data_IF_676229655699
#
_entry.id   IF_676229655699
#
_cell.length_a   1.000
_cell.length_b   1.000
_cell.length_c   1.000
_cell.angle_alpha   90.00
_cell.angle_beta   90.00
_cell.angle_gamma   90.00
#
_symmetry.space_group_name_H-M   'P 1'
#
loop_
_entity.id
_entity.type
_entity.pdbx_description
1 polymer ?
#
# COMPACT_ATOMS: atom_id res chain seq x y z
N UNK A 1 -1.22 32.99 8.37
CA UNK A 1 -1.24 31.05 9.38
C UNK A 1 -0.95 30.73 7.27
N UNK A 2 -0.03 29.85 7.15
CA UNK A 2 0.44 28.77 6.18
C UNK A 2 -0.26 27.99 6.55
N UNK A 3 -1.87 27.57 5.60
CA UNK A 3 -2.87 26.49 5.19
C UNK A 3 -1.46 25.57 5.28
N UNK A 4 -1.44 24.25 6.10
CA UNK A 4 -0.86 23.28 6.18
C UNK A 4 -1.29 22.57 4.88
N UNK A 5 -1.61 22.39 3.91
CA UNK A 5 -1.36 21.55 2.82
C UNK A 5 -0.98 20.48 2.89
N UNK A 6 -1.94 19.60 2.78
CA UNK A 6 -1.50 17.93 3.11
C UNK A 6 -0.72 17.62 2.12
N UNK A 7 0.33 16.76 2.39
CA UNK A 7 1.03 16.08 1.37
C UNK A 7 0.58 16.00 0.21
N UNK A 8 -0.91 15.06 -0.23
CA UNK A 8 -1.37 14.56 -1.47
C UNK A 8 -1.35 15.83 -2.13
N UNK A 9 -1.77 17.23 -1.36
CA UNK A 9 -1.67 18.35 -2.04
C UNK A 9 -1.00 18.98 -2.93
N UNK A 10 0.37 18.82 -2.42
CA UNK A 10 1.76 19.18 -3.05
C UNK A 10 1.93 18.51 -3.91
N UNK A 11 1.62 17.14 -4.01
CA UNK A 11 1.55 15.90 -5.37
C UNK A 11 0.60 16.64 -6.33
N UNK A 12 -0.51 17.42 -6.17
CA UNK A 12 -1.62 17.50 -6.92
C UNK A 12 -1.01 18.74 -7.85
N UNK A 13 -0.97 19.55 -6.71
CA UNK A 13 -0.08 20.97 -7.15
C UNK A 13 1.02 20.81 -8.65
N UNK A 14 2.03 19.47 -8.18
CA UNK A 14 2.61 18.96 -9.37
C UNK A 14 2.45 18.88 -10.69
N UNK A 15 1.12 17.73 -10.30
CA UNK A 15 -0.05 17.26 -11.61
C UNK A 15 -0.24 18.04 -12.56
N UNK A 16 -0.76 19.52 -11.89
CA UNK A 16 -1.30 21.17 -12.31
C UNK A 16 -0.12 21.56 -12.93
N UNK A 17 0.66 21.56 -12.77
CA UNK A 17 1.99 22.25 -13.38
C UNK A 17 2.22 21.56 -14.28
N UNK A 18 2.02 20.30 -14.14
CA UNK A 18 2.65 19.28 -15.81
C UNK A 18 1.67 19.41 -16.62
N UNK A 19 -0.06 19.74 -16.18
CA UNK A 19 -0.93 19.64 -17.20
C UNK A 19 -0.79 20.83 -17.73
N UNK A 20 -0.23 22.16 -17.21
CA UNK A 20 -0.06 23.32 -17.71
C UNK A 20 0.37 23.07 -18.89
N UNK A 21 1.65 22.61 -19.04
CA UNK A 21 2.68 22.01 -20.59
C UNK A 21 1.67 20.88 -20.91
N UNK A 22 1.29 19.74 -21.03
CA UNK A 22 0.52 18.76 -21.66
C UNK A 22 -0.72 19.18 -22.40
N UNK A 23 -1.31 20.38 -21.71
CA UNK A 23 -2.66 20.54 -22.02
C UNK A 23 -3.48 19.04 -22.18
N UNK A 24 -3.41 18.44 -21.17
CA UNK A 24 -4.12 17.07 -20.93
C UNK A 24 -5.67 17.55 -21.14
N UNK A 25 -6.55 16.46 -22.08
CA UNK A 25 -8.10 16.20 -21.91
C UNK A 25 -8.34 16.71 -20.75
N UNK A 26 -9.84 17.31 -20.38
CA UNK A 26 -10.41 17.51 -18.81
C UNK A 26 -10.88 16.14 -18.43
N UNK A 27 -11.03 14.61 -18.97
CA UNK A 27 -11.18 13.72 -18.56
C UNK A 27 -10.09 12.87 -17.91
N UNK A 28 -8.79 13.47 -18.68
CA UNK A 28 -7.64 12.77 -18.81
C UNK A 28 -7.28 13.37 -16.92
N UNK A 29 -7.35 14.65 -17.28
CA UNK A 29 -6.57 15.40 -15.62
C UNK A 29 -7.21 14.71 -14.49
N UNK A 30 -8.78 14.93 -14.74
CA UNK A 30 -9.54 14.81 -13.43
C UNK A 30 -8.91 13.21 -13.33
N UNK A 31 -9.11 12.05 -14.01
CA UNK A 31 -8.37 10.76 -13.73
C UNK A 31 -6.97 10.56 -13.05
N UNK A 32 -5.96 11.35 -13.30
CA UNK A 32 -5.01 11.46 -12.52
C UNK A 32 -5.09 12.30 -11.68
N UNK A 33 -5.93 13.00 -11.11
CA UNK A 33 -5.78 13.28 -9.45
C UNK A 33 -6.72 12.62 -8.75
N UNK A 34 -7.51 11.56 -9.02
CA UNK A 34 -8.30 10.73 -8.11
C UNK A 34 -7.78 9.70 -7.98
N UNK A 35 -7.64 8.84 -6.98
CA UNK A 35 -7.41 7.60 -6.44
C UNK A 35 -9.22 6.55 -7.34
N UNK A 36 -8.47 5.63 -7.71
CA UNK A 36 -9.71 4.66 -7.83
C UNK A 36 -10.34 3.98 -6.60
N UNK A 37 -9.75 3.59 -5.50
CA UNK A 37 -9.86 3.34 -4.60
C UNK A 37 -9.50 3.81 -3.17
N UNK A 38 -9.89 3.79 -2.43
CA UNK A 38 -9.14 3.19 -0.68
C UNK A 38 -10.39 3.06 -0.01
N UNK A 39 -9.28 1.37 0.50
CA UNK A 39 -9.91 1.07 1.46
C UNK A 39 -9.49 1.30 3.07
N UNK A 40 -9.96 1.49 4.02
CA UNK A 40 -9.60 1.79 5.31
C UNK A 40 -10.04 0.54 6.36
N UNK A 41 -9.33 -0.11 7.35
CA UNK A 41 -9.73 -1.11 7.83
C UNK A 41 -8.98 -0.93 9.24
N UNK A 42 -10.00 -1.73 10.16
CA UNK A 42 -9.76 -1.71 11.78
C UNK A 42 -9.33 -3.12 12.01
N UNK A 43 -7.81 -3.30 12.56
CA UNK A 43 -7.10 -4.42 12.73
C UNK A 43 -6.86 -4.49 14.06
N UNK A 44 -7.89 -5.50 14.71
CA UNK A 44 -7.86 -6.17 16.25
C UNK A 44 -6.57 -6.93 16.46
N UNK A 45 -5.62 -6.55 17.31
CA UNK A 45 -4.64 -7.15 17.68
C UNK A 45 -4.75 -7.47 18.91
N UNK A 46 -4.36 -9.46 19.26
CA UNK A 46 -3.94 -9.11 20.83
C UNK A 46 -2.32 -9.46 20.59
N UNK A 47 -2.66 -8.23 21.59
CA UNK A 47 -1.15 -8.35 22.09
C UNK A 47 -0.54 -9.15 23.21
N UNK A 48 0.56 -9.27 23.40
CA UNK A 48 1.46 -10.62 24.11
C UNK A 48 1.08 -10.22 25.87
N UNK A 49 0.70 -9.22 25.97
CA UNK A 49 0.07 -8.92 27.85
C UNK A 49 -1.30 -9.55 27.90
N UNK A 50 -2.10 -9.96 26.52
CA UNK A 50 -4.10 -10.72 26.50
C UNK A 50 -4.17 -9.46 26.13
N UNK A 51 -3.99 -8.39 26.28
CA UNK A 51 -5.30 -7.21 25.59
C UNK A 51 -5.22 -7.03 24.54
N UNK A 52 -6.40 -6.24 23.59
CA UNK A 52 -6.66 -6.46 22.25
C UNK A 52 -6.58 -4.93 22.05
N UNK A 53 -5.54 -4.67 21.46
CA UNK A 53 -5.67 -3.56 20.40
C UNK A 53 -5.75 -2.77 18.72
N UNK A 54 -6.56 -1.85 18.60
CA UNK A 54 -7.25 -1.60 17.31
C UNK A 54 -6.44 -0.77 17.08
N UNK A 55 -5.36 -1.46 15.07
CA UNK A 55 -5.13 -0.59 14.49
C UNK A 55 -5.33 0.17 13.54
N UNK A 56 -5.23 1.19 12.87
CA UNK A 56 -6.16 1.57 11.61
C UNK A 56 -4.82 1.07 10.53
N UNK A 57 -5.26 0.56 9.56
CA UNK A 57 -4.78 0.20 8.24
C UNK A 57 -5.72 0.86 7.13
N UNK A 58 -4.40 1.09 5.97
CA UNK A 58 -5.14 1.66 4.74
C UNK A 58 -4.23 0.80 3.51
N UNK A 59 -5.52 0.93 2.12
CA UNK A 59 -4.65 0.64 0.85
C UNK A 59 -5.43 1.28 -0.23
N UNK A 60 -4.69 1.95 -0.81
CA UNK A 60 -5.10 2.84 -1.87
C UNK A 60 -4.27 2.61 -3.28
N UNK A 61 -5.31 1.89 -4.21
CA UNK A 61 -5.29 1.76 -5.45
C UNK A 61 -5.08 3.02 -6.43
N UNK A 62 -4.49 3.53 -6.49
CA UNK A 62 -4.57 5.03 -7.57
C UNK A 62 -4.98 4.24 -8.55
N UNK A 63 -4.07 4.12 -9.70
CA UNK A 63 -4.70 3.55 -11.10
C UNK A 63 -4.42 2.84 -11.66
N UNK A 64 -4.47 1.80 -12.29
CA UNK A 64 -4.05 0.38 -13.29
C UNK A 64 -4.32 0.70 -14.83
N UNK A 65 -4.22 1.57 -15.18
CA UNK A 65 -4.65 1.74 -16.72
C UNK A 65 -3.30 1.48 -17.80
N UNK A 66 -2.23 1.05 -16.74
CA UNK A 66 -0.95 -0.25 -17.20
C UNK A 66 -0.91 -1.21 -16.60
N UNK A 67 -1.62 -1.68 -16.01
CA UNK A 67 -1.34 -2.91 -15.43
C UNK A 67 -1.62 -3.25 -13.82
N UNK A 68 -1.52 -4.56 -13.22
CA UNK A 68 -2.17 -4.34 -11.73
C UNK A 68 -0.90 -2.87 -10.95
N UNK A 69 -2.35 -3.01 -10.19
CA UNK A 69 -1.64 -1.74 -9.03
C UNK A 69 -0.48 -2.32 -7.97
N UNK A 70 0.80 -1.56 -8.01
CA UNK A 70 2.29 -1.63 -7.41
C UNK A 70 2.31 -1.11 -6.27
N UNK A 71 2.80 -1.51 -5.02
CA UNK A 71 3.40 -0.51 -4.33
C UNK A 71 3.28 -1.23 -2.60
N UNK A 72 4.33 -0.42 -1.87
CA UNK A 72 4.84 -0.63 -0.79
C UNK A 72 3.78 -0.23 0.23
N UNK A 73 3.84 -1.21 1.66
CA UNK A 73 3.35 -1.23 3.06
C UNK A 73 4.01 -0.79 3.68
N UNK A 74 3.61 0.22 4.26
CA UNK A 74 4.20 1.20 5.30
C UNK A 74 3.86 0.87 6.83
N UNK A 75 4.86 0.47 8.05
CA UNK A 75 4.33 0.64 8.97
C UNK A 75 5.06 1.76 9.79
N UNK A 76 4.24 2.49 10.32
CA UNK A 76 4.67 3.80 11.25
C UNK A 76 3.59 4.73 12.03
N UNK A 77 3.68 5.36 12.73
CA UNK A 77 2.87 6.00 13.69
C UNK A 77 2.01 7.13 13.19
N UNK A 78 2.83 7.46 11.66
CA UNK A 78 2.17 8.87 11.48
C UNK A 78 1.75 8.56 10.07
N UNK A 79 1.55 7.46 9.34
CA UNK A 79 0.45 6.83 8.60
C UNK A 79 -0.83 7.01 8.94
N UNK A 80 -1.10 8.02 7.64
CA UNK A 80 -2.56 8.56 7.75
C UNK A 80 -2.97 8.31 6.18
N UNK A 81 -4.42 8.44 6.18
CA UNK A 81 -4.86 8.21 4.59
C UNK A 81 -4.15 9.46 3.25
N UNK A 82 -3.82 10.73 3.69
CA UNK A 82 -3.60 11.36 2.99
C UNK A 82 -1.72 11.33 2.09
N UNK A 83 -0.70 11.20 3.05
CA UNK A 83 0.14 10.21 3.33
C UNK A 83 0.16 8.91 1.96
N UNK A 84 -0.79 8.41 2.12
CA UNK A 84 -0.68 6.92 1.62
C UNK A 84 -1.07 7.36 0.45
N UNK A 85 -2.22 8.03 0.04
CA UNK A 85 -2.98 8.18 -1.05
C UNK A 85 -1.80 8.94 -2.14
N UNK A 86 -0.90 10.30 -1.75
CA UNK A 86 -0.40 10.73 -1.99
C UNK A 86 1.46 9.89 -2.58
N UNK A 87 1.50 8.77 -1.71
CA UNK A 87 2.26 7.50 -2.08
C UNK A 87 2.21 6.56 -3.22
N UNK A 88 1.07 6.61 -3.13
CA UNK A 88 -0.05 5.84 -3.99
C UNK A 88 0.32 6.06 -5.60
N UNK A 89 -0.27 7.79 -5.93
CA UNK A 89 -0.22 8.61 -6.91
C UNK A 89 1.59 8.43 -7.42
N UNK A 90 2.50 8.43 -6.54
CA UNK A 90 4.06 8.75 -6.65
C UNK A 90 4.38 7.28 -7.39
N UNK A 91 3.87 6.05 -6.87
CA UNK A 91 3.88 4.60 -7.45
C UNK A 91 3.67 5.02 -8.56
N UNK A 92 2.11 5.25 -9.04
CA UNK A 92 1.64 5.08 -10.61
C UNK A 92 2.54 5.96 -11.48
N UNK A 93 3.24 6.83 -11.21
CA UNK A 93 4.25 7.60 -12.08
C UNK A 93 5.58 7.07 -11.97
N UNK A 94 6.23 6.53 -10.93
CA UNK A 94 7.47 5.62 -11.22
C UNK A 94 6.91 4.80 -11.69
N UNK A 95 5.93 3.78 -11.71
CA UNK A 95 6.17 2.82 -12.81
C UNK A 95 5.77 2.86 -14.07
N UNK A 96 5.20 4.48 -14.81
CA UNK A 96 4.79 4.95 -15.73
C UNK A 96 6.51 5.59 -16.46
N UNK A 97 6.82 5.99 -15.52
CA UNK A 97 8.54 6.47 -15.91
C UNK A 97 9.71 5.53 -16.57
N UNK A 98 9.84 4.69 -15.76
CA UNK A 98 10.47 3.52 -16.09
C UNK A 98 9.80 2.36 -17.22
N UNK A 99 8.36 2.74 -17.25
CA UNK A 99 7.54 1.88 -18.68
C UNK A 99 7.67 0.12 -18.22
N UNK A 100 7.57 0.08 -16.97
CA UNK A 100 7.03 -1.34 -16.39
C UNK A 100 5.24 -1.51 -16.53
N UNK A 101 4.93 -2.89 -16.88
CA UNK A 101 3.24 -2.71 -16.80
C UNK A 101 2.62 -3.00 -15.29
N UNK A 102 2.78 -1.52 -14.40
CA UNK A 102 1.90 -1.69 -13.54
C UNK A 102 1.58 -0.13 -13.03
N UNK A 103 0.33 -0.36 -12.60
CA UNK A 103 -0.47 0.67 -11.99
C UNK A 103 0.43 0.99 -10.59
N UNK A 104 -0.02 1.97 -9.77
CA UNK A 104 0.47 2.15 -8.62
C UNK A 104 -0.81 1.99 -7.29
N UNK A 105 -0.31 1.62 -6.35
CA UNK A 105 -0.83 1.41 -5.12
C UNK A 105 -0.05 1.43 -3.87
N UNK A 106 -0.40 1.84 -2.53
CA UNK A 106 0.51 1.99 -1.25
C UNK A 106 -0.83 1.91 -0.20
N UNK A 107 0.00 1.27 0.73
CA UNK A 107 -0.57 0.51 1.64
C UNK A 107 0.55 1.12 3.23
N UNK A 108 -0.25 0.77 4.07
CA UNK A 108 0.44 1.32 5.43
C UNK A 108 -1.06 0.98 7.10
N UNK A 109 -0.17 0.87 7.98
CA UNK A 109 -0.49 0.73 9.31
C UNK A 109 -0.19 1.62 9.99
N UNK A 110 -1.03 2.41 11.00
CA UNK A 110 -0.84 3.18 11.95
C UNK A 110 -0.79 2.58 13.16
N UNK A 111 1.49 2.35 13.26
CA UNK A 111 1.31 1.66 14.53
C UNK A 111 2.53 1.91 14.96
N UNK A 112 3.49 1.99 15.88
CA UNK A 112 5.10 1.66 16.18
C UNK A 112 5.36 0.71 16.60
N UNK A 113 6.10 0.32 15.66
CA UNK A 113 6.77 -1.24 15.45
C UNK A 113 8.14 -1.48 16.44
N UNK A 114 8.07 -0.40 17.03
CA UNK A 114 9.41 -0.23 17.94
C UNK A 114 9.03 -0.45 19.45
N UNK A 115 7.89 -0.54 19.46
CA UNK A 115 7.11 -0.92 20.85
C UNK A 115 6.19 -2.24 20.28
N UNK A 116 6.75 -2.97 19.53
CA UNK A 116 5.79 -4.50 19.15
C UNK A 116 7.00 -5.69 19.22
N UNK A 117 6.81 -6.58 19.80
CA UNK A 117 7.10 -8.06 19.39
C UNK A 117 7.32 -8.25 17.79
N UNK A 118 7.85 -9.39 17.44
CA UNK A 118 7.66 -10.09 16.46
C UNK A 118 6.58 -10.52 16.57
N UNK A 119 5.94 -11.03 17.38
CA UNK A 119 4.08 -11.92 17.68
C UNK A 119 3.41 -11.12 17.11
N UNK A 120 3.61 -9.83 17.91
CA UNK A 120 2.63 -8.67 17.34
C UNK A 120 2.56 -8.49 15.98
N UNK A 121 3.68 -8.09 15.71
CA UNK A 121 3.89 -7.68 14.47
C UNK A 121 3.44 -8.84 13.53
N UNK A 122 3.71 -9.95 13.61
CA UNK A 122 3.14 -11.06 12.70
C UNK A 122 1.62 -11.36 12.68
N UNK A 123 0.86 -10.96 14.09
CA UNK A 123 -0.55 -11.01 13.97
C UNK A 123 -1.24 -9.63 13.34
N UNK A 124 -0.20 -8.48 13.38
CA UNK A 124 -0.83 -7.59 12.59
C UNK A 124 -0.60 -7.64 11.16
N UNK A 125 0.50 -7.67 10.75
CA UNK A 125 0.39 -8.12 8.77
C UNK A 125 -0.68 -9.16 9.10
N UNK A 126 -0.77 -10.50 9.38
CA UNK A 126 -1.44 -11.28 9.12
C UNK A 126 -3.38 -11.12 9.03
N UNK A 127 -3.38 -9.78 10.22
CA UNK A 127 -5.15 -9.39 10.15
C UNK A 127 -4.78 -7.91 9.16
N UNK A 128 -3.86 -7.79 8.94
CA UNK A 128 -4.00 -6.32 8.09
C UNK A 128 -3.99 -7.21 6.18
N UNK A 129 -3.55 -8.32 6.14
CA UNK A 129 -3.49 -8.89 4.96
C UNK A 129 -4.67 -9.17 4.45
N UNK A 130 -5.46 -10.19 5.87
CA UNK A 130 -7.01 -10.44 5.61
C UNK A 130 -8.09 -9.51 5.31
N UNK A 131 -7.71 -7.95 6.02
CA UNK A 131 -8.64 -7.09 5.44
C UNK A 131 -8.53 -6.72 4.51
N UNK A 132 -7.34 -6.57 3.38
CA UNK A 132 -7.55 -6.32 2.41
C UNK A 132 -7.11 -6.92 1.53
N UNK A 133 -7.57 -8.63 1.51
CA UNK A 133 -7.48 -9.63 0.79
C UNK A 133 -8.68 -9.13 -0.38
N UNK A 134 -9.07 -8.69 -0.54
CA UNK A 134 -10.60 -7.79 -1.29
C UNK A 134 -10.07 -7.07 -2.44
N UNK A 135 -8.94 -6.60 -2.33
CA UNK A 135 -7.69 -5.45 -2.92
C UNK A 135 -6.78 -6.26 -3.96
N UNK A 136 -5.95 -7.28 -2.92
CA UNK A 136 -4.68 -7.89 -3.66
C UNK A 136 -5.15 -8.86 -4.42
N UNK A 137 -3.88 -9.25 -4.99
CA UNK A 137 -3.30 -10.42 -5.70
C UNK A 137 -2.62 -9.96 -7.13
N UNK A 138 -2.58 -11.87 -7.66
CA UNK A 138 -0.89 -11.14 -8.75
C UNK A 138 -1.58 -9.96 -9.98
N UNK A 139 -2.79 -10.18 -10.53
CA UNK A 139 -3.47 -9.53 -11.26
C UNK A 139 -4.21 -8.29 -11.03
N UNK A 140 -4.28 -8.11 -10.14
CA UNK A 140 -4.96 -6.73 -9.38
C UNK A 140 -4.06 -5.78 -8.34
N UNK A 141 -3.43 -6.18 -7.58
CA UNK A 141 -2.32 -5.37 -6.82
C UNK A 141 -1.39 -5.91 -6.16
N UNK A 142 -0.50 -5.94 -6.26
CA UNK A 142 0.78 -6.42 -5.58
C UNK A 142 1.45 -5.30 -4.25
N UNK A 143 1.18 -5.55 -3.40
CA UNK A 143 2.24 -5.09 -2.20
C UNK A 143 3.34 -5.42 -2.33
N UNK A 144 4.58 -4.72 -1.73
CA UNK A 144 6.13 -4.69 -1.49
C UNK A 144 6.30 -4.29 -0.20
N UNK A 145 7.68 -4.49 0.51
CA UNK A 145 8.03 -4.10 1.56
C UNK A 145 8.77 -2.54 1.44
N UNK A 146 8.05 -1.61 2.19
CA UNK A 146 8.36 0.01 2.73
C UNK A 146 8.92 0.24 3.80
N UNK A 147 8.51 1.34 4.59
CA UNK A 147 9.29 1.66 5.87
C UNK A 147 8.89 0.77 7.14
N UNK A 148 9.49 -0.04 7.76
CA UNK A 148 9.51 -0.37 8.67
C UNK A 148 8.58 -1.99 8.65
N UNK A 149 8.81 -2.61 7.13
CA UNK A 149 8.37 -3.49 6.54
C UNK A 149 9.57 -4.20 5.96
N UNK A 150 9.65 -5.65 6.05
CA UNK A 150 10.79 -6.44 5.42
C UNK A 150 10.02 -7.71 4.73
N UNK A 151 11.14 -8.42 4.37
CA UNK A 151 10.96 -9.94 3.69
C UNK A 151 10.20 -11.14 4.52
N UNK A 152 10.46 -10.98 5.62
CA UNK A 152 9.27 -11.42 6.53
C UNK A 152 7.77 -11.13 6.76
N UNK A 153 7.83 -9.62 6.77
CA UNK A 153 6.90 -9.44 6.68
C UNK A 153 5.75 -9.86 5.46
N UNK A 154 6.65 -9.62 4.16
CA UNK A 154 5.89 -10.29 3.08
C UNK A 154 5.70 -11.71 2.63
N UNK A 155 6.68 -12.48 3.58
CA UNK A 155 6.38 -13.96 3.92
C UNK A 155 5.17 -14.25 4.49
N UNK A 156 5.13 -13.30 5.71
CA UNK A 156 3.38 -13.38 6.27
C UNK A 156 2.19 -13.26 5.33
N UNK A 157 2.17 -12.09 4.52
CA UNK A 157 1.36 -11.43 3.69
C UNK A 157 0.83 -12.87 2.81
N UNK A 158 2.33 -13.11 2.15
CA UNK A 158 2.05 -14.63 0.99
C UNK A 158 1.23 -15.72 2.05
N UNK A 159 1.95 -15.79 2.91
CA UNK A 159 1.14 -17.08 3.69
C UNK A 159 -0.48 -16.72 4.08
N UNK A 160 -0.58 -15.88 4.58
CA UNK A 160 -2.10 -15.69 4.80
C UNK A 160 -2.74 -15.57 3.63
N UNK A 161 -2.41 -14.70 2.57
CA UNK A 161 -3.32 -15.15 1.15
C UNK A 161 -3.15 -16.35 0.70
N UNK A 162 -2.09 -17.03 0.66
CA UNK A 162 -2.29 -18.15 0.22
C UNK A 162 -3.05 -19.21 1.00
N UNK A 163 -3.31 -19.29 2.03
CA UNK A 163 -3.99 -19.71 3.33
C UNK A 163 -5.65 -19.81 2.53
N UNK A 164 -6.19 -18.39 2.92
CA UNK A 164 -7.52 -18.09 2.32
C UNK A 164 -8.08 -18.29 0.87
N UNK A 165 -6.72 -18.91 -0.35
CA UNK A 165 -7.23 -19.11 -1.86
C UNK A 165 -6.84 -20.51 -1.21
N UNK A 166 -6.26 -21.06 -0.43
CA UNK A 166 -6.00 -22.84 -0.55
C UNK A 166 -5.25 -23.30 -1.32
N UNK A 167 -4.25 -22.69 -2.11
CA UNK A 167 -2.93 -22.21 -2.57
C UNK A 167 -2.04 -22.00 -2.73
N UNK A 168 -0.26 -22.40 -2.49
CA UNK A 168 0.39 -20.97 -2.60
C UNK A 168 0.30 -20.21 -3.64
N UNK A 169 0.06 -18.93 -3.13
CA UNK A 169 0.07 -17.88 -4.60
C UNK A 169 1.32 -16.81 -4.20
N UNK A 170 2.63 -17.38 -4.50
CA UNK A 170 4.00 -16.49 -4.48
C UNK A 170 3.64 -15.22 -5.52
N UNK A 171 3.25 -14.59 -6.35
CA UNK A 171 2.83 -13.49 -6.96
C UNK A 171 2.24 -12.75 -6.11
N UNK A 172 1.31 -12.59 -5.36
CA UNK A 172 0.97 -11.66 -4.76
C UNK A 172 1.31 -10.60 -4.11
N UNK A 173 3.27 -11.11 -3.71
CA UNK A 173 3.57 -10.00 -3.16
C UNK A 173 5.00 -10.02 -3.39
N UNK A 174 5.64 -8.74 -3.51
CA UNK A 174 7.46 -9.05 -4.13
C UNK A 174 7.91 -8.39 -2.62
N UNK A 175 9.39 -8.95 -2.99
CA UNK A 175 10.77 -9.09 -1.60
C UNK A 175 10.38 -9.81 -0.37
N UNK A 176 10.05 -10.47 -0.92
CA UNK A 176 9.59 -11.92 -0.02
C UNK A 176 11.43 -12.60 0.29
N UNK A 177 11.28 -13.60 1.48
CA UNK A 177 12.71 -14.12 1.02
C UNK A 177 12.83 -15.36 -0.27
N UNK A 178 14.20 -15.11 -0.45
CA UNK A 178 14.55 -16.59 -2.06
C UNK A 178 13.76 -17.29 -1.71
N UNK A 179 14.13 -18.16 -0.98
CA UNK A 179 13.83 -19.21 -0.31
C UNK A 179 11.97 -19.89 -0.78
N UNK A 180 11.73 -18.92 -0.56
CA UNK A 180 10.43 -18.68 -0.97
C UNK A 180 9.54 -18.52 -2.55
N UNK A 181 10.31 -18.16 -3.18
CA UNK A 181 10.14 -17.26 -4.46
C UNK A 181 10.52 -15.82 -4.69
N UNK A 182 11.03 -15.40 -3.46
CA UNK A 182 11.27 -14.30 -3.42
C UNK A 182 12.59 -13.47 -4.52
N UNK A 183 12.91 -12.35 -4.88
CA UNK A 183 13.55 -11.79 -5.89
C UNK A 183 14.02 -10.12 -5.16
#
# INVERSE_FOLDING_TARGET
>A
MTENTGFFQEILATLETANGHLNLPPAVYERLRTPRRSLIVSIPVEMDDGSVNFFKGYRVQYDFARGPAKGGVRYHPRVNLDEITALAALMTWKCAVVDIPFGGAKGGVQCDTTRMSRGEIERLTRRYTYEISVLIGPETDIPAPDMYTDEQVMAWMMDTYSMMKGYSVPGVVTGKPVCIGGS
#
